data_IF_805627268907
#
_entry.id   IF_805627268907
#
_cell.length_a   1.000
_cell.length_b   1.000
_cell.length_c   1.000
_cell.angle_alpha   90.00
_cell.angle_beta   90.00
_cell.angle_gamma   90.00
#
_symmetry.space_group_name_H-M   'P 1'
#
loop_
_entity.id
_entity.type
_entity.pdbx_description
1 polymer ?
#
# COMPACT_ATOMS: atom_id res chain seq x y z
N UNK A 1 -85.86 -14.29 31.43
CA UNK A 1 -84.89 -12.76 31.10
C UNK A 1 -83.53 -13.47 31.21
N UNK A 2 -82.83 -14.45 32.43
CA UNK A 2 -81.78 -14.49 32.68
C UNK A 2 -81.06 -15.49 31.86
N UNK A 3 -82.19 -16.60 31.59
CA UNK A 3 -81.97 -17.84 30.80
C UNK A 3 -81.77 -17.81 29.39
N UNK A 4 -82.20 -17.18 28.54
CA UNK A 4 -82.54 -16.51 27.16
C UNK A 4 -80.81 -15.79 27.21
N UNK A 5 -80.14 -14.73 27.53
CA UNK A 5 -79.40 -14.47 27.44
C UNK A 5 -78.02 -15.04 27.66
N UNK A 6 -77.93 -16.13 28.68
CA UNK A 6 -76.71 -17.21 28.73
C UNK A 6 -76.75 -18.35 27.49
N UNK A 7 -78.05 -18.52 27.09
CA UNK A 7 -78.11 -19.23 26.03
C UNK A 7 -77.97 -18.59 24.99
N UNK A 8 -78.47 -17.53 24.22
CA UNK A 8 -77.38 -16.77 23.11
C UNK A 8 -76.06 -16.62 23.09
N UNK A 9 -75.33 -16.37 24.59
CA UNK A 9 -74.24 -16.45 25.23
C UNK A 9 -73.03 -17.75 24.43
N UNK A 10 -74.06 -18.70 24.84
CA UNK A 10 -73.28 -20.29 24.52
C UNK A 10 -73.26 -20.78 23.04
N UNK A 11 -74.10 -20.19 22.15
CA UNK A 11 -74.86 -20.85 20.75
C UNK A 11 -73.43 -19.75 20.36
N UNK A 12 -73.23 -18.13 20.61
CA UNK A 12 -72.11 -17.53 19.80
C UNK A 12 -70.84 -18.24 20.11
N UNK A 13 -70.17 -18.31 21.25
CA UNK A 13 -69.14 -19.18 21.65
C UNK A 13 -68.72 -20.19 21.21
N UNK A 14 -70.15 -21.06 20.86
CA UNK A 14 -69.72 -22.33 20.20
C UNK A 14 -69.58 -22.18 18.92
N UNK A 15 -70.84 -20.98 17.85
CA UNK A 15 -70.18 -20.93 16.63
C UNK A 15 -68.95 -20.59 16.01
N UNK A 16 -68.16 -19.54 17.06
CA UNK A 16 -66.79 -18.71 17.41
C UNK A 16 -65.99 -20.24 17.56
N UNK A 17 -65.98 -21.15 18.13
CA UNK A 17 -64.97 -22.47 18.48
C UNK A 17 -65.06 -22.87 17.38
N UNK A 18 -66.62 -23.30 17.11
CA UNK A 18 -66.03 -24.33 15.22
C UNK A 18 -65.68 -23.20 14.26
N UNK A 19 -65.69 -22.22 13.87
CA UNK A 19 -65.03 -21.20 13.13
C UNK A 19 -63.49 -21.40 13.25
N UNK A 20 -63.00 -21.72 14.55
CA UNK A 20 -61.10 -21.70 14.97
C UNK A 20 -60.93 -23.04 14.50
N UNK A 21 -61.88 -24.24 15.16
CA UNK A 21 -61.98 -25.40 14.41
C UNK A 21 -61.63 -25.22 13.11
N UNK A 22 -62.06 -24.89 11.84
CA UNK A 22 -61.91 -25.13 10.69
C UNK A 22 -61.11 -24.35 10.13
N UNK A 23 -60.88 -23.50 10.79
CA UNK A 23 -59.29 -22.42 10.49
C UNK A 23 -58.06 -22.74 10.97
N UNK A 24 -57.81 -24.03 11.84
CA UNK A 24 -56.85 -24.58 12.29
C UNK A 24 -56.62 -25.68 11.15
N UNK A 25 -57.76 -26.37 11.11
CA UNK A 25 -57.49 -27.71 10.18
C UNK A 25 -57.36 -27.40 9.05
N UNK A 26 -57.73 -26.18 8.38
CA UNK A 26 -56.98 -25.59 7.11
C UNK A 26 -55.65 -25.21 6.72
N UNK A 27 -54.65 -24.79 8.34
CA UNK A 27 -53.63 -23.88 8.67
C UNK A 27 -52.39 -25.20 8.96
N UNK A 28 -53.46 -26.81 9.38
CA UNK A 28 -52.40 -27.61 9.32
C UNK A 28 -52.70 -28.79 8.14
N UNK A 29 -53.41 -28.67 6.98
CA UNK A 29 -53.31 -28.97 5.92
C UNK A 29 -52.67 -28.10 4.81
N UNK A 30 -52.25 -26.47 5.03
CA UNK A 30 -51.41 -25.88 4.58
C UNK A 30 -49.65 -26.36 5.33
N UNK A 31 -49.48 -27.12 6.34
CA UNK A 31 -48.50 -27.24 6.78
C UNK A 31 -47.73 -28.28 6.43
N UNK A 32 -48.97 -29.41 6.22
CA UNK A 32 -48.49 -31.03 5.37
C UNK A 32 -48.03 -30.85 3.96
N UNK A 33 -48.13 -29.56 3.67
CA UNK A 33 -47.81 -29.34 1.67
C UNK A 33 -46.57 -29.05 1.92
N UNK A 34 -46.25 -28.33 2.54
CA UNK A 34 -44.68 -27.94 2.81
C UNK A 34 -43.63 -28.98 3.08
N UNK A 35 -44.30 -30.05 3.42
CA UNK A 35 -43.09 -31.24 3.78
C UNK A 35 -42.81 -32.05 2.62
N UNK A 36 -43.55 -31.94 1.95
CA UNK A 36 -43.05 -32.81 0.73
C UNK A 36 -42.31 -31.93 -0.40
N UNK A 37 -41.60 -30.49 -0.59
CA UNK A 37 -40.87 -30.43 -1.35
C UNK A 37 -39.44 -29.79 -1.56
N UNK A 38 -39.25 -30.88 -2.46
CA UNK A 38 -37.83 -31.60 -2.70
C UNK A 38 -36.64 -30.82 -2.89
N UNK A 39 -37.45 -29.49 -3.11
CA UNK A 39 -36.32 -28.77 -3.59
C UNK A 39 -35.73 -27.96 -1.78
N UNK A 40 -36.89 -27.88 -0.56
CA UNK A 40 -36.43 -27.84 0.72
C UNK A 40 -35.57 -28.06 1.15
N UNK A 41 -35.85 -29.68 1.27
CA UNK A 41 -35.28 -30.99 1.52
C UNK A 41 -34.00 -31.08 0.75
N UNK A 42 -33.40 -30.80 -0.68
CA UNK A 42 -31.60 -30.58 -0.82
C UNK A 42 -31.45 -29.35 0.20
N UNK A 43 -32.21 -28.13 0.06
CA UNK A 43 -31.57 -27.23 0.57
C UNK A 43 -31.01 -27.41 2.02
N UNK A 44 -32.11 -27.96 3.04
CA UNK A 44 -31.91 -28.56 4.36
C UNK A 44 -30.22 -29.50 4.18
N UNK A 45 -30.62 -30.40 3.94
CA UNK A 45 -29.28 -31.04 3.67
C UNK A 45 -27.92 -30.69 3.00
N UNK A 46 -28.10 -29.70 1.90
CA UNK A 46 -26.94 -28.61 2.10
C UNK A 46 -26.23 -27.33 3.21
N UNK A 47 -27.51 -27.20 4.03
CA UNK A 47 -27.27 -26.40 5.04
C UNK A 47 -26.14 -27.52 5.75
N UNK A 48 -26.61 -28.77 6.56
CA UNK A 48 -26.34 -29.68 7.03
C UNK A 48 -24.85 -30.17 6.91
N UNK A 49 -24.50 -30.09 5.36
CA UNK A 49 -23.28 -30.34 4.80
C UNK A 49 -22.22 -29.00 5.00
N UNK A 50 -23.16 -27.97 5.00
CA UNK A 50 -22.44 -26.99 5.32
C UNK A 50 -21.40 -26.58 6.08
N UNK A 51 -22.64 -26.56 7.39
CA UNK A 51 -22.31 -26.73 8.67
C UNK A 51 -21.38 -27.62 9.60
N UNK A 52 -21.26 -28.87 8.56
CA UNK A 52 -20.34 -30.07 9.21
C UNK A 52 -18.82 -29.70 8.83
N UNK A 53 -18.94 -28.69 7.13
CA UNK A 53 -17.14 -28.65 6.64
C UNK A 53 -17.00 -27.39 7.23
N UNK A 54 -17.83 -26.32 8.12
CA UNK A 54 -17.55 -25.69 8.62
C UNK A 54 -16.97 -25.79 10.22
N UNK A 55 -17.52 -26.65 10.59
CA UNK A 55 -17.06 -26.98 12.22
C UNK A 55 -15.67 -28.02 11.35
N UNK A 56 -15.13 -28.71 10.64
CA UNK A 56 -14.34 -29.17 10.44
C UNK A 56 -13.28 -28.06 9.90
N UNK A 57 -13.31 -27.22 9.31
CA UNK A 57 -12.55 -26.29 8.79
C UNK A 57 -11.94 -24.96 10.39
N UNK A 58 -12.92 -24.72 11.11
CA UNK A 58 -12.82 -24.36 12.21
C UNK A 58 -11.73 -25.20 13.27
N UNK A 59 -11.94 -26.70 13.10
CA UNK A 59 -11.07 -27.51 13.79
C UNK A 59 -9.50 -27.49 13.30
N UNK A 60 -9.86 -27.08 12.02
CA UNK A 60 -8.03 -27.21 11.12
C UNK A 60 -7.34 -26.12 11.52
N UNK A 61 -8.32 -25.27 11.10
CA UNK A 61 -7.69 -23.34 11.50
C UNK A 61 -7.72 -23.49 12.94
N UNK A 62 -7.81 -24.20 14.28
CA UNK A 62 -7.49 -24.06 15.06
C UNK A 62 -6.29 -24.74 15.71
N UNK A 63 -5.96 -25.83 14.80
CA UNK A 63 -4.99 -26.70 15.04
C UNK A 63 -3.89 -25.99 14.60
N UNK A 64 -3.80 -25.01 13.07
CA UNK A 64 -3.07 -24.34 12.02
C UNK A 64 -2.53 -23.27 13.09
N UNK A 65 -3.43 -22.63 14.17
CA UNK A 65 -3.38 -21.35 14.82
C UNK A 65 -2.71 -21.70 15.88
N UNK A 66 -3.05 -22.77 16.58
CA UNK A 66 -2.19 -23.39 17.68
C UNK A 66 -0.73 -23.52 17.37
N UNK A 67 -0.61 -24.78 16.47
CA UNK A 67 0.56 -25.12 15.85
C UNK A 67 1.55 -23.70 14.93
N UNK A 68 1.08 -22.15 14.74
CA UNK A 68 1.47 -21.49 14.77
C UNK A 68 1.93 -20.57 15.05
N UNK A 69 0.71 -20.08 16.22
CA UNK A 69 1.40 -19.54 17.46
C UNK A 69 2.09 -19.92 18.20
N UNK A 70 2.43 -21.61 18.60
CA UNK A 70 3.65 -22.15 18.95
C UNK A 70 4.73 -21.95 18.94
N UNK A 71 5.25 -21.21 17.45
CA UNK A 71 5.83 -20.81 16.83
C UNK A 71 6.59 -19.35 16.15
N UNK A 72 5.55 -18.91 16.37
CA UNK A 72 5.13 -17.66 16.22
C UNK A 72 5.01 -16.64 17.57
N UNK A 73 5.08 -17.43 18.79
CA UNK A 73 5.19 -16.83 19.86
C UNK A 73 6.42 -16.39 20.56
N UNK A 74 7.08 -17.13 20.12
CA UNK A 74 8.91 -17.47 20.88
C UNK A 74 9.57 -16.62 19.49
N UNK A 75 9.91 -15.18 20.35
CA UNK A 75 10.66 -14.32 19.71
C UNK A 75 10.61 -13.33 18.69
N UNK A 76 9.55 -13.89 17.70
CA UNK A 76 10.05 -13.04 16.56
C UNK A 76 8.74 -12.14 15.67
N UNK A 77 7.89 -12.09 17.15
CA UNK A 77 6.63 -11.11 16.79
C UNK A 77 6.72 -9.79 17.19
N UNK A 78 6.47 -8.32 16.35
CA UNK A 78 6.34 -7.27 17.46
C UNK A 78 4.86 -7.21 18.48
N UNK A 79 5.65 -6.32 19.95
CA UNK A 79 4.70 -6.82 20.99
C UNK A 79 3.23 -6.33 20.83
N UNK A 80 3.14 -5.55 19.85
CA UNK A 80 1.51 -5.12 19.60
C UNK A 80 0.99 -5.90 19.21
N UNK A 81 1.29 -6.83 18.08
CA UNK A 81 0.79 -7.82 17.41
C UNK A 81 0.41 -8.98 18.68
N UNK A 82 1.80 -9.19 19.41
CA UNK A 82 1.44 -10.56 20.00
C UNK A 82 0.39 -9.97 21.00
N UNK A 83 0.27 -8.60 21.50
CA UNK A 83 -0.74 -8.48 22.16
C UNK A 83 -2.37 -8.50 21.43
N UNK A 84 -2.24 -8.24 20.24
CA UNK A 84 -3.76 -8.02 19.66
C UNK A 84 -3.90 -9.90 19.10
N UNK A 85 -2.72 -10.37 19.13
CA UNK A 85 -3.22 -11.86 19.16
C UNK A 85 -3.88 -12.69 20.36
N UNK A 86 -3.14 -12.37 21.78
CA UNK A 86 -3.83 -12.97 22.45
C UNK A 86 -5.06 -12.33 23.03
N UNK A 87 -5.89 -10.90 22.76
CA UNK A 87 -6.63 -10.29 23.28
C UNK A 87 -7.68 -11.06 22.23
N UNK A 88 -7.44 -10.61 21.14
CA UNK A 88 -8.64 -11.72 20.08
C UNK A 88 -8.83 -12.70 20.26
N UNK A 89 -7.84 -13.46 20.87
CA UNK A 89 -8.16 -15.30 21.19
C UNK A 89 -9.02 -14.98 22.67
N UNK A 90 -8.50 -14.03 23.72
CA UNK A 90 -9.51 -13.77 24.72
C UNK A 90 -10.93 -13.48 24.64
N UNK A 91 -11.17 -12.88 23.74
CA UNK A 91 -12.61 -12.23 23.29
C UNK A 91 -12.99 -13.40 22.72
N UNK A 92 -12.69 -14.12 21.76
CA UNK A 92 -13.14 -15.39 21.06
C UNK A 92 -13.87 -15.90 22.06
N UNK A 93 -12.98 -16.76 23.35
CA UNK A 93 -13.19 -17.45 24.19
C UNK A 93 -14.13 -16.73 24.76
N UNK A 94 -14.26 -15.41 25.57
CA UNK A 94 -15.16 -14.63 26.14
C UNK A 94 -16.91 -14.44 25.59
N UNK A 95 -16.52 -14.10 24.22
CA UNK A 95 -17.53 -14.14 23.25
C UNK A 95 -17.30 -14.32 21.60
N UNK A 96 -17.82 -15.97 21.70
CA UNK A 96 -18.03 -16.36 20.40
C UNK A 96 -18.38 -16.00 19.45
N UNK A 97 -19.81 -15.20 19.66
CA UNK A 97 -20.61 -14.06 18.98
C UNK A 97 -19.79 -13.27 18.35
N UNK A 98 -18.94 -12.82 18.92
CA UNK A 98 -18.23 -11.27 18.45
C UNK A 98 -17.10 -11.17 17.63
N UNK A 99 -16.62 -12.31 17.02
CA UNK A 99 -15.91 -12.10 16.05
C UNK A 99 -15.43 -11.04 15.25
N UNK A 100 -15.93 -10.50 14.84
CA UNK A 100 -16.69 -9.39 13.66
C UNK A 100 -15.97 -8.24 14.54
N UNK A 101 -15.48 -8.05 15.66
CA UNK A 101 -15.48 -6.48 16.70
C UNK A 101 -13.86 -6.34 16.58
N UNK A 102 -13.64 -4.94 16.22
CA UNK A 102 -12.02 -4.90 16.05
C UNK A 102 -11.80 -4.64 17.29
N UNK A 103 -10.53 -5.02 17.05
CA UNK A 103 -9.23 -4.91 18.34
C UNK A 103 -8.12 -4.02 18.51
N UNK A 104 -8.78 -3.09 19.30
CA UNK A 104 -7.88 -1.55 18.73
C UNK A 104 -6.71 -1.97 20.60
N UNK A 105 -6.27 -1.83 20.35
CA UNK A 105 -4.66 -1.64 21.90
C UNK A 105 -3.58 -0.50 20.76
N UNK A 106 -3.36 0.15 21.74
CA UNK A 106 -3.10 1.69 21.67
C UNK A 106 -1.55 1.89 23.10
N UNK A 107 -0.36 2.14 22.31
CA UNK A 107 0.11 2.35 23.40
C UNK A 107 -0.23 3.76 24.52
N UNK A 108 0.48 3.91 25.33
CA UNK A 108 -0.47 5.03 26.75
C UNK A 108 1.21 5.77 26.86
N UNK A 109 1.18 6.75 27.08
CA UNK A 109 1.74 7.57 27.10
C UNK A 109 2.14 7.79 28.89
N UNK A 110 1.34 7.76 29.47
CA UNK A 110 1.19 7.97 31.30
C UNK A 110 1.47 6.47 31.51
N UNK A 111 2.54 6.31 32.52
CA UNK A 111 2.79 5.27 33.23
C UNK A 111 1.26 4.64 34.08
N UNK A 112 0.25 5.77 34.41
CA UNK A 112 -0.41 5.47 35.36
C UNK A 112 -1.32 4.55 34.63
N UNK A 113 -1.43 4.57 33.68
CA UNK A 113 -2.42 3.23 32.97
C UNK A 113 -1.51 2.14 31.53
N UNK A 114 -0.53 1.82 32.44
CA UNK A 114 0.45 0.96 32.10
C UNK A 114 1.24 1.58 30.66
N UNK A 115 1.47 0.47 29.98
CA UNK A 115 2.39 0.45 28.70
C UNK A 115 1.52 0.25 27.16
N UNK A 116 0.37 -0.45 27.30
CA UNK A 116 -0.54 -0.28 26.42
C UNK A 116 -2.27 -0.61 27.27
N UNK A 117 -2.99 -0.08 25.83
CA UNK A 117 -4.11 0.03 26.56
C UNK A 117 -5.39 -0.60 25.61
N UNK A 118 -6.02 -1.70 25.95
CA UNK A 118 -7.08 -2.10 24.86
C UNK A 118 -8.55 -1.15 24.61
N UNK A 119 -9.03 -0.82 23.89
CA UNK A 119 -10.17 0.51 23.85
C UNK A 119 -11.68 -0.79 23.40
N UNK A 120 -11.38 -2.10 23.05
CA UNK A 120 -12.58 -2.56 22.26
C UNK A 120 -13.83 -3.22 23.33
N UNK A 121 -13.49 -3.00 24.45
CA UNK A 121 -14.56 -3.51 25.71
C UNK A 121 -15.96 -2.65 24.91
N UNK A 122 -15.99 -1.29 24.49
CA UNK A 122 -16.68 -0.47 24.33
C UNK A 122 -17.94 -0.85 23.07
N UNK A 123 -16.77 -1.12 21.81
CA UNK A 123 -17.17 -1.33 20.75
C UNK A 123 -17.81 -2.80 20.81
N UNK A 124 -17.57 -3.70 21.47
CA UNK A 124 -17.80 -5.43 22.29
C UNK A 124 -19.06 -5.22 22.76
N UNK A 125 -18.99 -4.35 23.94
CA UNK A 125 -20.67 -4.17 24.44
C UNK A 125 -21.63 -3.63 23.77
N UNK A 126 -21.71 -2.76 22.91
CA UNK A 126 -22.85 -2.24 21.86
C UNK A 126 -23.06 -3.36 20.92
N UNK A 127 -22.17 -4.02 20.43
CA UNK A 127 -22.42 -5.36 19.39
C UNK A 127 -23.15 -6.17 20.18
N UNK A 128 -22.98 -6.77 21.38
CA UNK A 128 -23.59 -7.98 21.91
C UNK A 128 -25.19 -7.35 22.68
N UNK A 129 -25.08 -5.67 23.20
CA UNK A 129 -26.44 -5.39 23.07
C UNK A 129 -27.25 -5.30 22.16
N UNK A 130 -27.00 -5.15 21.21
CA UNK A 130 -28.03 -5.13 19.62
C UNK A 130 -28.51 -6.61 19.66
N UNK A 131 -27.60 -7.44 19.70
CA UNK A 131 -27.97 -8.80 19.24
C UNK A 131 -28.34 -9.44 20.52
N UNK A 132 -28.69 -9.09 21.80
CA UNK A 132 -29.36 -9.82 22.72
C UNK A 132 -30.16 -9.37 23.84
N UNK A 133 -30.93 -7.81 23.12
CA UNK A 133 -32.12 -7.36 23.59
C UNK A 133 -31.77 -6.80 24.87
N UNK A 134 -30.36 -7.10 25.39
CA UNK A 134 -30.06 -6.64 26.73
C UNK A 134 -29.10 -6.09 26.78
N UNK A 135 -29.03 -4.70 27.62
CA UNK A 135 -27.60 -3.77 27.29
C UNK A 135 -26.75 -3.96 28.45
N UNK A 136 -25.11 -4.37 27.99
CA UNK A 136 -24.17 -5.24 28.92
C UNK A 136 -23.83 -3.58 28.26
N UNK A 137 -23.09 -3.83 29.96
CA UNK A 137 -22.10 -2.44 30.26
C UNK A 137 -20.59 -3.38 29.50
N UNK A 138 -19.81 -2.14 29.08
CA UNK A 138 -18.55 -2.48 28.85
C UNK A 138 -17.48 -3.07 29.92
N UNK A 139 -17.52 -2.40 31.16
CA UNK A 139 -17.08 -2.97 32.31
C UNK A 139 -17.26 -4.37 32.62
N UNK A 140 -18.55 -4.79 32.33
CA UNK A 140 -18.78 -6.31 32.77
C UNK A 140 -17.91 -7.32 31.18
N UNK A 141 -17.83 -6.42 30.31
CA UNK A 141 -17.13 -6.94 29.00
C UNK A 141 -15.66 -7.17 29.34
N UNK A 142 -15.22 -6.01 29.97
CA UNK A 142 -13.85 -5.72 30.21
C UNK A 142 -13.34 -6.84 31.20
N UNK A 143 -14.25 -7.25 32.41
CA UNK A 143 -14.45 -7.87 33.42
C UNK A 143 -13.83 -9.60 32.63
N UNK A 144 -14.98 -10.17 31.79
CA UNK A 144 -14.74 -11.32 31.18
C UNK A 144 -13.93 -11.36 30.46
N UNK A 145 -13.57 -10.67 29.71
CA UNK A 145 -11.88 -10.84 29.04
C UNK A 145 -11.04 -11.24 30.55
N UNK A 146 -10.39 -9.91 31.08
CA UNK A 146 -9.62 -10.45 32.23
C UNK A 146 -10.01 -11.39 32.90
N UNK A 147 -10.88 -12.04 33.39
CA UNK A 147 -10.67 -13.61 34.02
C UNK A 147 -10.51 -14.69 32.86
N UNK A 148 -10.85 -14.70 31.45
CA UNK A 148 -10.15 -15.57 30.29
C UNK A 148 -8.91 -15.64 30.18
N UNK A 149 -8.45 -14.52 30.31
CA UNK A 149 -6.83 -13.71 30.14
C UNK A 149 -6.05 -14.20 31.21
N UNK A 150 -6.36 -13.89 32.92
CA UNK A 150 -5.67 -14.57 33.76
C UNK A 150 -5.94 -15.61 33.87
N UNK A 151 -7.04 -16.93 34.06
CA UNK A 151 -6.48 -18.42 33.52
C UNK A 151 -5.90 -19.10 32.55
N UNK A 152 -5.67 -17.96 31.10
CA UNK A 152 -4.61 -18.67 30.83
C UNK A 152 -2.81 -17.92 31.13
N UNK A 153 -2.42 -16.62 31.72
CA UNK A 153 -1.88 -15.94 31.91
C UNK A 153 -1.50 -16.49 33.45
N UNK A 154 -1.92 -17.57 33.96
CA UNK A 154 -1.72 -18.11 35.81
C UNK A 154 -1.26 -19.24 35.34
N UNK A 155 -1.27 -19.63 34.08
CA UNK A 155 -0.62 -21.33 33.36
C UNK A 155 0.85 -20.71 32.86
N UNK A 156 0.74 -20.23 32.41
CA UNK A 156 2.58 -19.67 31.59
C UNK A 156 3.15 -18.51 32.56
N UNK A 157 3.15 -18.31 34.08
CA UNK A 157 2.87 -17.26 34.30
C UNK A 157 4.80 -16.32 34.13
N UNK A 158 5.76 -17.44 33.67
CA UNK A 158 6.67 -17.37 33.35
C UNK A 158 7.30 -17.04 31.93
N UNK A 159 6.49 -17.34 31.05
CA UNK A 159 6.63 -16.61 29.97
C UNK A 159 5.72 -15.60 29.08
N UNK A 160 4.56 -15.53 29.97
CA UNK A 160 4.08 -14.48 29.67
C UNK A 160 4.25 -13.02 29.31
N UNK A 161 3.63 -12.43 28.25
CA UNK A 161 4.38 -10.55 27.93
C UNK A 161 3.26 -9.87 28.82
N UNK A 162 2.47 -10.40 29.60
CA UNK A 162 1.56 -9.43 30.29
C UNK A 162 2.14 -10.06 31.95
N UNK A 163 1.96 -8.68 32.63
CA UNK A 163 2.28 -8.89 33.71
C UNK A 163 1.06 -8.66 34.54
N UNK A 164 0.52 -7.68 34.66
CA UNK A 164 -1.02 -7.60 35.47
C UNK A 164 -1.69 -6.44 34.13
N UNK A 165 -3.38 -6.65 34.55
CA UNK A 165 -4.08 -5.67 33.86
C UNK A 165 -5.18 -5.27 34.74
N UNK A 166 -5.39 -3.72 34.57
CA UNK A 166 -5.95 -2.59 34.95
C UNK A 166 -7.29 -2.47 34.79
N UNK A 167 -8.56 -2.50 34.83
CA UNK A 167 -9.86 -2.02 34.41
C UNK A 167 -10.23 -1.06 35.04
N UNK A 168 -9.96 0.26 34.11
CA UNK A 168 -10.44 1.76 34.02
C UNK A 168 -11.02 2.61 33.26
N UNK A 169 -11.97 3.09 34.38
CA UNK A 169 -12.81 3.87 33.76
C UNK A 169 -14.53 2.96 33.15
N UNK A 170 -14.98 3.05 32.09
CA UNK A 170 -16.44 2.24 31.89
C UNK A 170 -16.03 1.20 31.42
N UNK A 171 -14.72 0.76 30.81
CA UNK A 171 -14.26 -0.66 30.06
C UNK A 171 -12.87 -0.48 30.02
N UNK A 172 -12.40 0.24 30.21
CA UNK A 172 -10.46 0.13 29.30
C UNK A 172 -9.56 -0.67 30.41
N UNK A 173 -9.22 -1.62 29.50
CA UNK A 173 -8.01 -2.77 29.79
C UNK A 173 -7.07 -2.05 29.74
N UNK A 174 -6.06 -1.42 31.05
CA UNK A 174 -4.57 -0.99 31.03
C UNK A 174 -3.49 -2.36 30.92
N UNK A 175 -2.56 -2.69 30.49
CA UNK A 175 -2.10 -3.55 30.39
C UNK A 175 -0.24 -3.00 30.71
N UNK A 176 -0.04 -3.85 31.96
CA UNK A 176 1.74 -4.12 31.82
C UNK A 176 2.55 -5.32 31.58
N UNK A 177 3.56 -4.89 31.10
CA UNK A 177 4.14 -5.61 30.20
C UNK A 177 5.17 -6.13 31.60
N UNK A 178 5.73 -7.93 31.14
CA UNK A 178 6.32 -8.54 31.99
C UNK A 178 7.92 -8.22 31.97
N UNK A 179 8.16 -7.42 33.26
CA UNK A 179 9.81 -6.89 33.03
C UNK A 179 11.24 -7.96 31.97
N UNK A 180 10.88 -9.76 33.23
CA UNK A 180 11.54 -10.23 32.27
C UNK A 180 11.32 -10.79 30.51
N UNK A 181 10.13 -11.20 30.75
CA UNK A 181 9.41 -11.15 29.02
C UNK A 181 10.24 -9.86 28.22
N UNK A 182 10.64 -8.82 28.56
CA UNK A 182 10.84 -7.10 28.23
C UNK A 182 12.63 -7.67 28.18
N UNK A 183 12.79 -7.92 29.53
CA UNK A 183 14.73 -8.43 29.76
C UNK A 183 14.97 -9.11 28.37
N UNK A 184 13.88 -10.26 28.20
CA UNK A 184 14.47 -11.19 27.17
C UNK A 184 14.69 -10.81 25.86
N UNK A 185 14.03 -9.81 25.34
CA UNK A 185 13.87 -9.04 24.35
C UNK A 185 14.79 -8.63 23.90
N UNK A 186 15.68 -7.28 24.82
CA UNK A 186 16.64 -6.75 24.92
C UNK A 186 17.96 -7.25 24.85
N UNK A 187 17.85 -8.40 25.54
CA UNK A 187 18.95 -9.25 25.55
C UNK A 187 19.69 -10.00 24.38
N UNK A 188 17.92 -10.80 23.74
CA UNK A 188 18.20 -11.14 22.56
C UNK A 188 18.11 -10.32 21.37
N UNK A 189 18.24 -8.93 21.62
CA UNK A 189 18.26 -7.52 20.41
C UNK A 189 19.81 -8.07 20.63
N UNK A 190 20.69 -7.90 21.65
CA UNK A 190 22.16 -7.63 22.11
C UNK A 190 22.53 -8.46 21.43
N UNK A 191 22.35 -9.88 21.96
CA UNK A 191 23.23 -11.11 21.33
C UNK A 191 22.81 -11.35 19.66
N UNK A 192 21.76 -11.05 19.46
CA UNK A 192 21.70 -11.61 17.84
C UNK A 192 20.73 -10.50 16.78
N UNK A 193 21.28 -8.85 17.49
CA UNK A 193 21.18 -8.17 16.92
C UNK A 193 19.38 -7.46 16.56
N UNK A 194 19.28 -6.57 16.18
CA UNK A 194 17.99 -6.10 15.81
C UNK A 194 17.18 -6.69 14.51
N UNK A 195 16.44 -7.72 14.39
CA UNK A 195 15.97 -8.47 13.62
C UNK A 195 14.26 -8.02 13.13
N UNK A 196 13.68 -7.96 11.75
CA UNK A 196 12.75 -7.48 11.76
C UNK A 196 11.49 -8.65 12.32
N UNK A 197 10.12 -8.38 12.13
CA UNK A 197 9.37 -9.58 12.27
C UNK A 197 8.99 -10.25 11.28
N UNK A 198 9.54 -11.59 11.05
CA UNK A 198 8.86 -12.66 10.43
C UNK A 198 7.24 -12.18 9.55
N UNK A 199 7.86 -11.90 8.11
CA UNK A 199 6.82 -11.63 7.30
C UNK A 199 6.79 -12.38 5.67
N UNK A 200 5.85 -13.11 5.06
CA UNK A 200 5.73 -13.41 4.05
C UNK A 200 6.62 -13.11 3.13
N UNK A 201 7.60 -13.42 2.56
CA UNK A 201 8.52 -13.00 1.65
C UNK A 201 7.39 -12.92 0.50
N UNK A 202 7.60 -11.37 0.21
CA UNK A 202 6.63 -10.67 -1.16
C UNK A 202 7.65 -10.39 -2.10
N UNK A 203 7.37 -9.98 -3.73
CA UNK A 203 8.23 -9.38 -4.70
C UNK A 203 8.10 -8.04 -4.38
N UNK A 204 8.11 -6.82 -4.23
CA UNK A 204 7.68 -5.59 -4.11
C UNK A 204 9.04 -4.83 -5.26
N UNK A 205 8.21 -3.91 -6.14
CA UNK A 205 8.30 -3.49 -7.67
C UNK A 205 8.21 -1.92 -6.77
N UNK A 206 9.88 -1.09 -6.71
CA UNK A 206 9.43 0.16 -6.17
C UNK A 206 10.04 1.06 -7.45
N UNK A 207 9.12 1.96 -7.32
CA UNK A 207 9.38 3.25 -8.94
C UNK A 207 9.85 4.25 -8.29
N UNK A 208 10.97 4.79 -8.29
CA UNK A 208 11.34 6.15 -8.23
C UNK A 208 12.61 6.64 -8.67
N UNK A 209 12.68 7.76 -8.09
CA UNK A 209 14.30 8.93 -8.63
C UNK A 209 13.53 9.73 -10.19
N UNK A 210 13.74 8.87 -11.19
CA UNK A 210 13.19 8.77 -12.12
C UNK A 210 12.72 10.14 -12.76
N UNK A 211 14.47 10.44 -13.25
CA UNK A 211 15.07 12.05 -13.68
C UNK A 211 14.47 11.62 -15.22
N UNK A 212 14.24 12.84 -15.79
CA UNK A 212 14.33 12.98 -17.55
C UNK A 212 15.75 12.81 -17.72
N UNK A 213 16.04 12.54 -18.64
CA UNK A 213 17.77 12.65 -19.70
C UNK A 213 17.87 13.86 -20.48
N UNK A 214 18.58 14.39 -20.14
CA UNK A 214 19.27 15.34 -20.88
C UNK A 214 18.61 16.96 -19.67
N UNK A 215 17.74 16.33 -18.93
CA UNK A 215 17.25 18.13 -17.74
C UNK A 215 18.09 17.30 -16.82
N UNK A 216 18.62 18.51 -16.08
CA UNK A 216 18.95 18.32 -14.47
C UNK A 216 17.70 17.96 -13.60
N UNK A 217 18.25 17.20 -12.77
CA UNK A 217 17.78 16.45 -11.49
C UNK A 217 17.95 17.79 -10.79
N UNK A 218 16.60 17.70 -10.11
CA UNK A 218 15.97 18.70 -9.06
C UNK A 218 15.37 18.10 -8.32
N UNK A 219 15.23 19.36 -7.15
CA UNK A 219 14.57 18.55 -6.06
C UNK A 219 13.66 17.94 -5.57
N UNK A 220 12.93 18.10 -6.93
CA UNK A 220 11.08 17.06 -6.37
C UNK A 220 12.03 15.84 -6.82
N UNK A 221 12.98 15.34 -7.59
CA UNK A 221 13.38 14.18 -8.21
C UNK A 221 14.55 13.24 -6.64
N UNK A 222 14.66 14.27 -5.55
CA UNK A 222 15.75 13.98 -4.68
C UNK A 222 14.41 13.34 -3.66
N UNK A 223 13.50 13.99 -3.30
CA UNK A 223 12.56 13.41 -2.82
C UNK A 223 11.54 12.26 -2.87
N UNK A 224 11.66 11.98 -4.20
CA UNK A 224 11.40 11.03 -4.82
C UNK A 224 12.14 9.98 -4.81
N UNK A 225 13.84 10.06 -4.60
CA UNK A 225 15.21 9.40 -4.30
C UNK A 225 15.69 9.36 -2.92
N UNK A 226 15.07 9.91 -2.22
CA UNK A 226 15.62 9.77 -0.59
C UNK A 226 13.98 8.78 -0.33
N UNK A 227 12.81 9.24 -0.12
CA UNK A 227 11.64 8.46 -0.05
C UNK A 227 12.01 7.01 -0.31
N UNK A 228 12.03 6.94 -2.27
CA UNK A 228 11.79 5.32 -2.62
C UNK A 228 13.18 4.12 -1.54
N UNK A 229 14.52 5.08 -1.63
CA UNK A 229 15.28 4.45 -1.24
C UNK A 229 15.18 3.72 0.11
N UNK A 230 14.75 4.68 0.94
CA UNK A 230 14.19 4.54 2.73
C UNK A 230 13.03 3.60 2.94
N UNK A 231 11.93 3.50 1.72
CA UNK A 231 11.57 2.60 1.54
C UNK A 231 11.83 1.04 1.05
N UNK A 232 12.56 1.18 0.04
CA UNK A 232 13.23 -0.43 -0.25
C UNK A 232 14.20 -0.53 0.85
N UNK A 233 14.74 -0.30 1.55
CA UNK A 233 16.13 -0.45 2.89
C UNK A 233 15.24 -0.91 3.98
N UNK A 234 13.96 -0.31 4.35
CA UNK A 234 12.95 -1.08 4.93
C UNK A 234 12.33 -2.38 4.60
N UNK A 235 11.67 -2.47 3.49
CA UNK A 235 11.05 -3.52 2.85
C UNK A 235 12.53 -4.90 2.72
N UNK A 236 13.87 -4.41 2.35
CA UNK A 236 14.75 -5.61 2.54
C UNK A 236 15.01 -5.91 4.03
N UNK A 237 15.37 -4.95 4.80
CA UNK A 237 15.71 -5.02 6.05
C UNK A 237 14.17 -6.26 6.94
N UNK A 238 12.52 -6.25 6.21
CA UNK A 238 12.22 -7.33 6.50
C UNK A 238 11.82 -8.67 5.52
N UNK A 239 12.87 -8.79 4.66
CA UNK A 239 13.16 -9.57 4.21
C UNK A 239 12.55 -10.15 2.80
N UNK A 240 11.83 -8.94 2.24
CA UNK A 240 11.30 -8.55 0.82
C UNK A 240 12.21 -8.54 -0.16
N UNK A 241 11.67 -9.45 -1.08
CA UNK A 241 12.64 -9.04 -2.45
C UNK A 241 12.34 -8.38 -3.15
N UNK A 242 13.05 -7.04 -3.15
CA UNK A 242 12.90 -5.66 -3.53
C UNK A 242 13.84 -5.39 -4.76
N UNK A 243 12.69 -4.97 -5.45
CA UNK A 243 13.27 -4.72 -7.14
C UNK A 243 13.08 -3.11 -7.36
N UNK A 244 14.13 -2.33 -7.03
CA UNK A 244 14.33 -1.02 -6.96
C UNK A 244 14.34 -0.65 -8.41
N UNK A 245 13.23 0.47 -9.40
CA UNK A 245 13.18 0.60 -10.42
C UNK A 245 13.60 2.14 -10.54
N UNK A 246 14.40 2.72 -11.01
CA UNK A 246 14.49 3.78 -11.91
C UNK A 246 13.63 4.19 -13.40
N UNK A 247 12.39 4.51 -13.16
CA UNK A 247 11.70 4.95 -14.83
C UNK A 247 12.31 6.18 -15.26
N UNK A 248 13.71 6.28 -15.89
CA UNK A 248 14.17 7.34 -16.56
C UNK A 248 13.40 8.08 -17.66
N UNK A 249 13.37 9.52 -17.72
CA UNK A 249 12.49 9.77 -18.88
C UNK A 249 13.73 10.22 -20.29
N UNK A 250 13.64 8.14 -20.77
CA UNK A 250 14.58 8.35 -22.17
C UNK A 250 14.04 8.09 -23.09
N UNK A 251 12.95 8.42 -22.92
CA UNK A 251 11.89 8.21 -24.63
C UNK A 251 11.17 9.56 -24.84
N UNK A 252 11.37 10.35 -25.48
CA UNK A 252 10.36 12.21 -25.13
C UNK A 252 11.25 12.87 -26.72
N UNK A 253 10.04 13.52 -26.88
CA UNK A 253 10.12 14.30 -28.74
C UNK A 253 11.47 15.16 -28.32
N UNK A 254 11.72 15.38 -27.00
CA UNK A 254 12.84 16.29 -26.65
C UNK A 254 14.35 15.74 -27.24
N UNK A 255 14.27 14.24 -27.52
CA UNK A 255 15.66 13.43 -27.80
C UNK A 255 15.72 13.66 -29.59
N UNK A 256 14.71 14.10 -30.43
CA UNK A 256 15.01 14.62 -31.93
C UNK A 256 15.51 16.18 -32.02
N UNK A 257 15.23 17.03 -30.92
CA UNK A 257 16.42 18.56 -31.03
C UNK A 257 17.79 18.02 -30.66
N UNK A 258 17.55 17.34 -29.47
CA UNK A 258 19.14 16.86 -29.24
C UNK A 258 19.96 16.56 -30.21
N UNK A 259 19.51 15.11 -30.36
CA UNK A 259 19.94 14.41 -31.86
C UNK A 259 20.38 15.14 -33.09
N UNK A 260 20.09 16.38 -33.82
CA UNK A 260 19.94 17.19 -34.44
C UNK A 260 20.66 17.88 -34.18
N UNK A 261 21.18 18.52 -32.88
CA UNK A 261 21.36 19.75 -32.64
C UNK A 261 23.39 18.51 -32.71
N UNK A 262 22.89 17.37 -31.78
CA UNK A 262 24.33 16.86 -32.01
C UNK A 262 25.17 16.50 -32.85
N UNK A 263 24.42 16.13 -34.09
CA UNK A 263 25.00 15.96 -35.36
C UNK A 263 25.19 17.35 -35.99
N UNK A 264 24.76 18.72 -35.95
CA UNK A 264 25.68 19.64 -36.17
C UNK A 264 26.60 20.42 -35.52
N UNK A 265 26.79 19.85 -33.92
CA UNK A 265 27.59 20.47 -33.64
C UNK A 265 29.02 19.62 -33.32
N UNK A 266 28.62 17.98 -33.37
CA UNK A 266 30.11 17.21 -33.38
C UNK A 266 29.39 16.39 -34.96
N UNK A 267 29.79 16.69 -36.17
CA UNK A 267 29.27 15.80 -36.62
C UNK A 267 30.14 14.21 -37.20
N UNK A 268 31.07 14.40 -35.76
CA UNK A 268 32.15 13.27 -36.29
C UNK A 268 32.17 12.26 -34.78
N UNK A 269 30.94 12.73 -34.12
CA UNK A 269 30.36 12.09 -32.71
C UNK A 269 30.79 10.74 -32.62
N UNK A 270 30.69 9.49 -34.01
CA UNK A 270 30.70 8.56 -33.98
C UNK A 270 31.72 7.99 -33.64
N UNK A 271 32.79 8.52 -34.05
CA UNK A 271 34.11 8.24 -34.26
C UNK A 271 35.16 8.73 -32.78
N UNK A 272 34.19 10.39 -32.67
CA UNK A 272 35.43 10.87 -31.21
C UNK A 272 34.07 11.65 -30.42
N UNK A 273 33.70 10.97 -29.42
CA UNK A 273 32.69 10.80 -28.58
C UNK A 273 32.73 12.63 -27.51
N UNK A 274 32.07 13.22 -27.62
CA UNK A 274 32.17 14.75 -27.55
C UNK A 274 31.95 15.23 -25.94
N UNK A 275 33.07 15.39 -25.10
CA UNK A 275 32.91 15.55 -23.65
C UNK A 275 32.06 16.63 -23.59
N UNK A 276 30.59 16.56 -23.33
CA UNK A 276 29.21 17.20 -23.06
C UNK A 276 29.81 17.81 -21.41
N UNK A 277 30.68 18.17 -20.78
CA UNK A 277 30.76 18.47 -19.67
C UNK A 277 28.91 19.50 -18.89
N UNK A 278 28.29 19.52 -19.93
CA UNK A 278 27.44 20.22 -19.39
C UNK A 278 26.30 20.11 -19.92
N UNK A 279 25.55 18.62 -19.78
CA UNK A 279 24.11 18.35 -21.15
C UNK A 279 23.20 19.67 -20.92
N UNK A 280 22.74 20.53 -19.57
CA UNK A 280 22.04 21.44 -19.80
C UNK A 280 21.88 22.63 -20.37
N UNK A 281 23.31 23.09 -20.59
CA UNK A 281 23.52 24.00 -21.70
C UNK A 281 23.45 23.66 -23.30
N UNK A 282 23.65 21.78 -23.29
CA UNK A 282 23.31 21.34 -24.62
C UNK A 282 21.75 21.39 -24.89
N UNK A 283 21.08 20.82 -23.73
CA UNK A 283 19.84 21.69 -24.80
C UNK A 283 19.12 22.91 -24.16
N UNK A 284 19.50 23.56 -23.31
CA UNK A 284 19.14 25.29 -23.79
C UNK A 284 19.56 25.51 -25.02
N UNK A 285 20.50 24.88 -25.27
CA UNK A 285 21.28 25.11 -26.93
C UNK A 285 20.39 25.06 -27.92
N UNK A 286 20.38 23.50 -27.99
CA UNK A 286 19.38 22.97 -28.55
C UNK A 286 17.77 23.36 -28.75
N UNK A 287 16.98 23.88 -27.65
CA UNK A 287 15.85 24.44 -27.96
C UNK A 287 15.99 25.80 -28.05
N UNK A 288 16.68 26.84 -27.77
CA UNK A 288 16.61 28.37 -28.50
C UNK A 288 16.67 27.71 -29.95
N UNK A 289 17.39 26.58 -30.55
CA UNK A 289 17.18 26.40 -31.78
C UNK A 289 15.89 25.79 -32.83
N UNK A 290 15.28 24.90 -32.06
CA UNK A 290 13.91 24.34 -31.73
C UNK A 290 12.84 25.70 -32.30
N UNK A 291 13.29 26.49 -31.25
CA UNK A 291 12.01 27.60 -31.37
C UNK A 291 12.62 29.02 -32.33
N UNK A 292 13.55 29.39 -32.67
CA UNK A 292 13.92 30.07 -33.56
C UNK A 292 13.91 29.74 -34.93
N UNK A 293 14.25 28.32 -35.52
CA UNK A 293 14.96 27.70 -37.16
C UNK A 293 13.90 26.80 -37.15
N UNK A 294 12.75 27.25 -37.90
CA UNK A 294 11.83 26.06 -38.74
C UNK A 294 12.63 24.99 -39.61
N UNK A 295 13.56 24.85 -40.34
CA UNK A 295 13.89 24.41 -40.15
C UNK A 295 15.09 23.32 -39.63
N UNK A 296 15.36 23.58 -38.78
CA UNK A 296 16.27 22.83 -37.76
C UNK A 296 14.99 21.89 -36.54
N UNK A 297 13.64 22.71 -36.56
CA UNK A 297 12.57 22.29 -35.75
C UNK A 297 12.23 20.75 -36.61
N UNK A 298 11.94 21.03 -38.03
CA UNK A 298 11.52 20.24 -39.32
C UNK A 298 12.30 18.86 -39.22
N UNK A 299 13.58 19.17 -39.00
CA UNK A 299 14.97 18.47 -39.21
C UNK A 299 14.65 17.55 -37.42
N UNK A 300 14.73 18.15 -36.33
CA UNK A 300 14.03 17.42 -35.13
C UNK A 300 13.16 16.40 -34.91
N UNK A 301 11.85 17.01 -35.64
CA UNK A 301 10.73 16.41 -35.79
C UNK A 301 11.17 15.08 -36.44
N UNK A 302 12.34 15.09 -37.55
CA UNK A 302 12.00 13.47 -38.27
C UNK A 302 13.30 12.84 -37.44
N UNK A 303 14.06 13.53 -36.88
CA UNK A 303 15.19 12.79 -36.22
C UNK A 303 14.05 11.50 -35.08
N UNK A 304 13.33 11.97 -34.58
CA UNK A 304 12.68 11.34 -33.59
C UNK A 304 11.81 10.32 -34.10
N UNK A 305 11.41 10.48 -35.24
CA UNK A 305 10.64 9.26 -36.23
C UNK A 305 11.78 8.14 -36.44
N UNK A 306 13.10 8.83 -36.97
CA UNK A 306 13.83 8.19 -36.96
C UNK A 306 14.51 7.18 -35.74
N UNK A 307 14.07 7.39 -34.71
CA UNK A 307 15.20 7.32 -33.43
C UNK A 307 13.75 6.31 -33.10
N UNK A 308 12.66 6.30 -33.46
CA UNK A 308 11.27 5.56 -33.23
C UNK A 308 11.47 4.24 -34.18
N UNK A 309 11.52 4.31 -35.33
CA UNK A 309 12.06 3.27 -36.26
C UNK A 309 13.12 2.49 -35.71
N UNK A 310 13.93 2.66 -34.50
CA UNK A 310 15.03 1.96 -34.86
C UNK A 310 16.61 2.26 -35.78
N UNK A 311 16.56 3.55 -36.29
CA UNK A 311 17.65 3.45 -36.82
C UNK A 311 19.29 4.05 -36.52
N UNK A 312 19.76 2.77 -36.94
CA UNK A 312 21.08 2.73 -36.01
C UNK A 312 21.62 3.62 -35.59
N UNK A 313 21.76 4.56 -36.71
CA UNK A 313 22.39 5.64 -36.36
C UNK A 313 22.18 6.95 -35.10
N UNK A 314 20.40 7.00 -35.32
CA UNK A 314 20.01 7.84 -34.32
C UNK A 314 20.29 6.61 -32.69
N UNK A 315 19.75 5.57 -32.83
CA UNK A 315 19.98 4.74 -31.80
C UNK A 315 21.62 5.01 -30.86
N UNK A 316 22.38 4.99 -31.75
CA UNK A 316 24.12 5.46 -31.12
C UNK A 316 24.22 6.92 -30.84
N UNK A 317 23.57 7.85 -31.53
CA UNK A 317 23.20 9.33 -31.12
C UNK A 317 22.72 9.43 -29.73
N UNK A 318 21.26 8.85 -29.49
CA UNK A 318 20.86 8.39 -28.31
C UNK A 318 21.16 7.91 -27.35
N UNK A 319 22.07 6.80 -27.43
CA UNK A 319 22.48 5.90 -26.21
C UNK A 319 23.88 6.91 -25.77
N UNK A 320 24.52 7.68 -26.58
CA UNK A 320 25.66 8.40 -26.22
C UNK A 320 25.25 9.66 -25.16
N UNK A 321 23.87 10.24 -25.43
CA UNK A 321 23.54 11.30 -25.09
C UNK A 321 22.55 10.86 -23.57
N UNK A 322 22.22 9.47 -23.36
CA UNK A 322 21.70 8.63 -22.31
C UNK A 322 22.54 8.46 -21.23
N UNK A 323 24.04 8.18 -21.94
CA UNK A 323 25.16 7.53 -21.13
C UNK A 323 25.64 8.89 -20.42
N UNK A 324 25.95 9.71 -21.02
CA UNK A 324 26.07 10.65 -20.48
C UNK A 324 25.64 11.55 -19.10
N UNK A 325 23.99 11.33 -19.52
CA UNK A 325 22.83 11.97 -18.67
C UNK A 325 23.21 10.64 -17.53
N UNK A 326 23.50 9.42 -17.40
CA UNK A 326 23.98 8.28 -16.63
C UNK A 326 24.63 8.81 -15.75
N UNK A 327 25.88 9.13 -16.54
CA UNK A 327 27.39 9.21 -16.00
C UNK A 327 27.15 10.62 -14.51
N UNK A 328 25.85 11.50 -14.47
CA UNK A 328 25.94 12.73 -14.02
C UNK A 328 24.62 12.38 -13.00
N UNK A 329 24.00 11.50 -12.93
CA UNK A 329 22.99 10.71 -11.99
C UNK A 329 23.85 10.13 -11.03
N UNK A 330 24.62 9.42 -12.05
CA UNK A 330 25.20 8.29 -11.05
C UNK A 330 26.18 9.02 -10.04
N UNK A 331 27.01 9.59 -10.14
CA UNK A 331 27.49 10.87 -9.17
C UNK A 331 26.66 11.44 -8.11
N UNK A 332 25.62 11.41 -8.45
CA UNK A 332 24.24 11.67 -7.74
C UNK A 332 23.83 10.66 -6.48
N UNK A 333 23.59 9.91 -7.10
CA UNK A 333 23.16 8.17 -6.78
C UNK A 333 24.50 8.22 -5.34
N UNK A 334 25.75 7.80 -5.83
CA UNK A 334 26.94 8.04 -5.06
C UNK A 334 27.17 8.57 -4.09
N UNK A 335 27.16 9.77 -4.36
CA UNK A 335 26.96 10.96 -3.36
C UNK A 335 25.58 10.82 -2.03
N UNK A 336 24.78 9.52 -2.32
CA UNK A 336 23.20 9.43 -1.68
C UNK A 336 23.55 8.29 -0.96
N UNK A 337 24.45 7.32 -1.67
CA UNK A 337 24.43 6.24 -1.13
C UNK A 337 23.13 5.25 -1.87
N UNK A 338 22.89 5.85 -2.88
CA UNK A 338 21.48 5.12 -3.37
C UNK A 338 22.27 4.36 -4.54
N UNK A 339 21.31 2.76 -4.45
CA UNK A 339 21.26 1.64 -5.45
C UNK A 339 20.10 1.69 -5.93
N UNK A 340 19.68 1.46 -7.75
CA UNK A 340 18.96 1.47 -8.51
C UNK A 340 19.20 0.92 -10.07
N UNK A 341 18.50 0.11 -10.19
CA UNK A 341 18.64 -0.84 -11.94
C UNK A 341 17.53 0.20 -12.82
N UNK A 342 18.43 0.79 -13.35
CA UNK A 342 17.38 1.31 -14.63
C UNK A 342 16.32 0.71 -15.44
N UNK A 343 15.59 0.80 -15.63
CA UNK A 343 15.20 -0.04 -16.85
C UNK A 343 14.24 1.15 -18.13
N UNK A 344 14.72 0.91 -19.45
CA UNK A 344 14.33 2.46 -19.89
C UNK A 344 13.04 1.28 -20.67
N UNK A 345 12.34 2.27 -21.42
CA UNK A 345 11.02 2.14 -21.96
C UNK A 345 10.43 1.26 -23.09
N UNK A 346 11.15 0.20 -23.41
CA UNK A 346 11.69 -0.35 -24.93
C UNK A 346 11.22 -1.42 -24.87
N UNK A 347 9.65 -2.32 -25.12
CA UNK A 347 9.31 -3.50 -25.78
C UNK A 347 8.31 -3.04 -26.83
N UNK A 348 8.17 -3.73 -27.62
CA UNK A 348 7.06 -3.68 -28.67
C UNK A 348 6.02 -4.48 -28.81
N UNK A 349 4.65 -3.40 -28.57
CA UNK A 349 3.38 -4.45 -28.55
C UNK A 349 2.17 -3.46 -29.75
N UNK A 350 1.98 -4.45 -30.71
CA UNK A 350 1.24 -3.91 -31.78
C UNK A 350 -0.23 -3.41 -31.61
N UNK A 351 -0.56 -2.01 -31.54
CA UNK A 351 -1.97 -2.01 -31.97
C UNK A 351 -2.89 -1.34 -30.61
N UNK A 352 -2.89 0.01 -31.12
CA UNK A 352 -4.15 1.09 -30.52
C UNK A 352 -4.67 1.03 -29.23
N UNK A 353 -5.45 1.44 -28.61
CA UNK A 353 -6.80 2.16 -28.14
C UNK A 353 -6.59 3.22 -27.38
N UNK A 354 -7.98 4.14 -27.39
CA UNK A 354 -8.51 5.36 -26.38
C UNK A 354 -8.89 4.55 -24.90
N UNK A 355 -8.68 4.78 -23.60
CA UNK A 355 -9.40 4.03 -22.43
C UNK A 355 -9.71 5.33 -21.65
N UNK A 356 -11.04 5.10 -21.72
CA UNK A 356 -12.11 5.82 -20.14
C UNK A 356 -12.17 5.17 -18.88
N UNK A 357 -11.28 5.23 -18.06
CA UNK A 357 -11.64 5.14 -16.92
C UNK A 357 -12.77 5.16 -15.87
N UNK A 358 -13.65 3.96 -15.29
CA UNK A 358 -15.10 4.25 -14.64
C UNK A 358 -14.20 5.35 -13.25
N UNK A 359 -15.32 6.29 -13.20
CA UNK A 359 -15.09 7.59 -12.34
C UNK A 359 -14.19 8.73 -12.83
N UNK A 360 -14.29 8.47 -13.53
CA UNK A 360 -12.95 9.51 -13.79
C UNK A 360 -13.17 10.18 -15.63
N UNK A 361 -13.27 12.24 -14.94
CA UNK A 361 -14.44 12.82 -16.37
C UNK A 361 -12.86 12.65 -16.92
N UNK A 362 -11.49 12.29 -17.58
CA UNK A 362 -10.47 12.79 -18.07
C UNK A 362 -9.64 11.26 -18.48
N UNK A 363 -9.93 11.21 -20.46
CA UNK A 363 -8.87 10.32 -20.54
C UNK A 363 -8.32 9.80 -20.45
N UNK A 364 -7.59 8.37 -20.78
CA UNK A 364 -6.03 8.73 -21.10
C UNK A 364 -5.54 8.62 -22.06
N UNK A 365 -4.76 9.14 -22.72
CA UNK A 365 -4.23 9.67 -23.96
C UNK A 365 -3.06 8.39 -24.28
N UNK A 366 -3.47 7.53 -24.81
CA UNK A 366 -2.30 6.38 -25.20
C UNK A 366 -1.66 6.24 -26.89
N UNK A 367 -2.44 6.69 -27.75
CA UNK A 367 -1.25 7.48 -28.88
C UNK A 367 -1.82 9.19 -29.02
N UNK A 368 -0.86 9.43 -29.41
CA UNK A 368 -1.26 11.36 -30.48
C UNK A 368 -1.87 10.45 -31.67
N UNK A 369 -2.02 12.08 -32.67
CA UNK A 369 -3.13 11.70 -33.63
C UNK A 369 -1.69 11.46 -34.64
N UNK A 370 -0.21 11.59 -33.97
CA UNK A 370 0.84 11.49 -34.89
C UNK A 370 1.08 10.16 -35.19
N UNK A 371 1.36 9.44 -34.29
CA UNK A 371 1.54 8.12 -33.80
C UNK A 371 2.27 7.97 -32.85
N UNK A 372 2.76 8.88 -32.19
CA UNK A 372 3.76 8.93 -31.18
C UNK A 372 2.90 8.39 -29.90
N UNK A 373 3.67 7.80 -28.88
CA UNK A 373 3.19 7.51 -27.49
C UNK A 373 3.31 8.79 -26.27
N UNK A 374 2.80 8.12 -25.80
CA UNK A 374 2.47 9.38 -24.29
C UNK A 374 3.07 8.61 -22.66
N UNK A 375 3.32 9.28 -22.03
CA UNK A 375 3.72 8.85 -20.50
C UNK A 375 2.21 8.09 -19.89
N UNK A 376 1.14 7.99 -20.51
CA UNK A 376 -0.16 7.31 -20.17
C UNK A 376 0.23 5.70 -20.79
N UNK A 377 0.65 5.64 -21.92
CA UNK A 377 1.27 4.64 -22.98
C UNK A 377 2.08 3.91 -21.65
N UNK A 378 3.54 4.48 -21.73
CA UNK A 378 4.49 3.65 -21.09
C UNK A 378 4.10 3.59 -19.27
N UNK A 379 3.80 4.16 -18.77
CA UNK A 379 2.99 3.65 -17.04
C UNK A 379 2.41 2.55 -17.07
N UNK A 380 0.85 2.67 -18.43
CA UNK A 380 0.32 1.67 -18.24
C UNK A 380 0.85 0.21 -18.64
N UNK A 381 2.07 0.15 -19.65
CA UNK A 381 2.52 -0.79 -19.88
C UNK A 381 3.44 -1.06 -19.06
N UNK A 382 4.64 -0.24 -18.60
CA UNK A 382 5.07 -0.65 -16.97
C UNK A 382 4.15 -1.37 -16.01
N UNK A 383 2.89 -1.07 -15.84
CA UNK A 383 2.47 -1.33 -14.64
C UNK A 383 2.18 -3.02 -15.49
N UNK A 384 1.75 -3.23 -16.23
CA UNK A 384 1.44 -4.80 -16.81
C UNK A 384 2.73 -5.40 -17.27
N UNK A 385 3.72 -4.97 -17.63
CA UNK A 385 5.16 -5.68 -17.16
C UNK A 385 5.52 -5.97 -15.67
N UNK A 386 5.38 -5.41 -14.97
CA UNK A 386 5.58 -5.35 -12.97
C UNK A 386 4.94 -6.73 -12.63
N UNK A 387 3.41 -6.10 -13.52
CA UNK A 387 2.35 -7.26 -12.49
C UNK A 387 2.64 -9.32 -13.13
N UNK A 388 3.14 -9.12 -14.52
CA UNK A 388 2.59 -10.46 -15.15
C UNK A 388 4.16 -10.71 -15.08
N UNK A 389 5.47 -9.98 -15.83
CA UNK A 389 6.71 -10.38 -15.81
C UNK A 389 7.75 -9.99 -14.89
N UNK A 390 7.35 -9.21 -14.05
CA UNK A 390 8.33 -9.30 -12.69
C UNK A 390 7.56 -10.38 -11.41
N UNK A 391 6.64 -10.17 -12.10
CA UNK A 391 5.68 -10.94 -10.82
C UNK A 391 5.17 -10.34 -9.57
N UNK A 392 5.27 -9.12 -9.36
CA UNK A 392 5.52 -8.34 -8.46
C UNK A 392 3.95 -8.40 -7.54
N UNK A 393 4.08 -8.62 -6.69
CA UNK A 393 3.29 -8.67 -5.58
C UNK A 393 2.69 -7.63 -4.87
N UNK A 394 3.41 -6.65 -5.04
CA UNK A 394 3.28 -4.73 -4.90
C UNK A 394 4.19 -4.17 -5.72
N UNK A 395 2.92 -3.30 -6.05
CA UNK A 395 3.90 -2.18 -7.19
C UNK A 395 3.76 -0.60 -6.60
N UNK A 396 4.98 -0.24 -5.74
CA UNK A 396 5.20 1.24 -5.37
C UNK A 396 5.17 2.30 -6.20
N UNK A 397 4.68 3.36 -6.59
CA UNK A 397 5.31 4.16 -7.16
C UNK A 397 5.10 5.64 -6.18
N UNK A 398 6.65 6.38 -6.15
CA UNK A 398 6.58 6.97 -5.58
C UNK A 398 7.32 8.27 -6.16
N UNK A 399 6.20 9.12 -6.30
CA UNK A 399 5.98 9.86 -7.40
C UNK A 399 5.00 11.52 -6.49
N UNK A 400 4.96 12.51 -6.89
CA UNK A 400 4.40 14.09 -6.63
C UNK A 400 3.13 13.85 -6.69
N UNK A 401 2.69 14.53 -5.26
CA UNK A 401 1.14 14.56 -5.56
C UNK A 401 0.18 14.70 -6.60
N UNK A 402 1.02 15.79 -7.28
CA UNK A 402 0.51 16.33 -8.42
C UNK A 402 0.15 15.46 -9.56
N UNK A 403 0.91 14.18 -9.87
CA UNK A 403 0.14 13.14 -10.52
C UNK A 403 -0.53 12.03 -10.01
N UNK A 404 -0.99 12.91 -8.71
CA UNK A 404 -2.03 11.25 -7.92
C UNK A 404 -3.47 10.86 -9.10
N UNK A 405 -3.73 11.77 -10.02
CA UNK A 405 -5.29 11.78 -10.89
C UNK A 405 -4.66 10.69 -11.88
N UNK A 406 -3.58 10.82 -12.47
CA UNK A 406 -2.94 10.09 -13.78
C UNK A 406 -2.79 8.99 -13.12
N UNK A 407 -1.88 8.42 -12.05
CA UNK A 407 -1.99 7.47 -10.81
C UNK A 407 -3.09 6.58 -11.02
N UNK A 408 -4.21 7.13 -10.07
CA UNK A 408 -5.17 6.82 -10.34
C UNK A 408 -5.95 6.51 -11.26
N UNK A 409 -5.81 7.19 -12.20
CA UNK A 409 -6.35 6.27 -14.10
C UNK A 409 -5.35 5.18 -14.73
N UNK A 410 -4.27 5.31 -14.67
CA UNK A 410 -3.60 4.07 -14.85
C UNK A 410 -4.05 2.54 -13.83
N UNK A 411 -3.76 2.60 -12.87
CA UNK A 411 -4.34 1.66 -11.39
C UNK A 411 -5.95 0.93 -11.54
N UNK A 412 -6.82 2.19 -12.03
CA UNK A 412 -8.05 1.71 -12.38
C UNK A 412 -8.15 1.41 -13.65
N UNK A 413 -7.76 1.65 -14.89
CA UNK A 413 -7.51 0.95 -16.07
C UNK A 413 -6.66 -0.68 -16.11
N UNK A 414 -5.78 -0.71 -15.37
CA UNK A 414 -5.08 -1.77 -14.29
C UNK A 414 -6.14 -2.59 -14.49
N UNK A 415 -7.22 -2.53 -13.39
CA UNK A 415 -8.24 -3.18 -12.49
C UNK A 415 -9.38 -3.77 -13.78
N UNK A 416 -9.81 -2.53 -14.63
CA UNK A 416 -10.53 -3.16 -15.01
C UNK A 416 -10.48 -3.71 -16.76
N UNK A 417 -8.87 -3.84 -16.90
CA UNK A 417 -8.36 -4.80 -18.09
C UNK A 417 -8.12 -6.42 -17.22
N UNK A 418 -8.52 -6.24 -15.72
CA UNK A 418 -8.12 -7.80 -14.75
C UNK A 418 -6.98 -7.62 -14.44
N UNK A 419 -5.72 -7.08 -14.58
CA UNK A 419 -4.76 -7.18 -14.52
C UNK A 419 -4.28 -7.34 -12.87
N UNK A 420 -5.04 -7.05 -12.31
CA UNK A 420 -4.76 -6.93 -10.49
C UNK A 420 -6.55 -6.50 -9.64
N UNK A 421 -6.20 -6.80 -8.58
CA UNK A 421 -7.19 -6.34 -7.55
C UNK A 421 -6.88 -6.27 -6.32
N UNK A 422 -7.34 -5.82 -5.25
CA UNK A 422 -7.20 -5.52 -3.65
C UNK A 422 -6.48 -6.87 -3.39
N UNK A 423 -7.35 -8.20 -3.46
CA UNK A 423 -6.67 -9.50 -2.51
C UNK A 423 -5.39 -9.77 -3.42
N UNK A 424 -5.27 -10.02 -4.62
CA UNK A 424 -3.80 -10.31 -5.01
C UNK A 424 -2.42 -9.52 -5.11
N UNK A 425 -2.80 -8.34 -5.43
CA UNK A 425 -2.05 -7.09 -5.58
C UNK A 425 -2.40 -5.81 -4.80
N UNK A 426 -1.15 -5.31 -4.03
CA UNK A 426 -1.27 -4.01 -3.68
C UNK A 426 -0.46 -3.03 -4.88
N UNK A 427 -1.62 -2.24 -5.42
CA UNK A 427 -0.93 -1.37 -6.68
C UNK A 427 -0.63 -0.16 -6.08
N UNK A 428 0.22 0.83 -5.35
CA UNK A 428 0.43 1.97 -4.58
C UNK A 428 1.04 3.01 -5.10
N UNK A 429 0.20 4.39 -5.15
CA UNK A 429 0.96 5.77 -4.97
C UNK A 429 1.32 6.39 -3.93
N UNK A 430 2.85 6.50 -3.84
CA UNK A 430 3.13 6.88 -2.58
C UNK A 430 3.67 8.61 -3.00
N UNK A 431 2.70 9.65 -2.62
CA UNK A 431 2.46 10.81 -2.77
C UNK A 431 3.49 11.75 -1.47
N UNK A 432 3.82 12.77 -2.25
CA UNK A 432 5.09 13.39 -1.63
C UNK A 432 4.10 14.51 -2.24
N UNK A 433 4.57 15.92 -0.87
CA UNK A 433 4.39 17.42 -1.58
C UNK A 433 5.24 17.94 -1.98
N UNK A 434 4.98 19.37 -2.48
CA UNK A 434 6.10 20.30 -3.18
C UNK A 434 7.37 20.71 -1.99
N UNK A 435 8.29 20.48 -2.87
CA UNK A 435 9.66 21.31 -1.91
C UNK A 435 9.41 23.04 -2.10
N UNK A 436 8.94 23.62 -0.17
CA UNK A 436 8.74 24.78 -0.23
C UNK A 436 10.23 25.82 0.16
N UNK A 437 10.53 26.66 -0.61
CA UNK A 437 11.14 27.74 -0.16
C UNK A 437 10.70 28.12 1.63
N UNK A 438 11.59 28.56 1.93
CA UNK A 438 11.07 29.75 3.32
C UNK A 438 10.06 30.74 3.35
N UNK A 439 10.01 31.20 2.08
CA UNK A 439 8.81 32.26 1.51
C UNK A 439 7.31 31.50 1.41
N UNK A 440 7.28 29.85 1.75
CA UNK A 440 6.43 28.77 1.17
C UNK A 440 5.96 29.28 0.01
N UNK A 441 6.94 29.34 -0.89
CA UNK A 441 6.47 29.13 -2.37
C UNK A 441 7.55 28.24 -2.89
N UNK A 442 7.19 27.77 -3.79
CA UNK A 442 7.79 26.56 -4.77
C UNK A 442 9.43 26.63 -4.69
N UNK A 443 10.39 26.20 -4.28
CA UNK A 443 11.73 26.13 -4.17
C UNK A 443 12.28 26.63 -5.32
N UNK A 444 13.35 27.73 -5.75
CA UNK A 444 13.69 28.22 -6.94
C UNK A 444 14.69 28.61 -6.28
N UNK A 445 15.78 28.81 -7.07
CA UNK A 445 16.98 30.02 -7.46
C UNK A 445 16.83 31.55 -7.30
N UNK A 446 17.75 32.49 -6.84
CA UNK A 446 17.08 33.66 -7.09
C UNK A 446 17.11 34.28 -8.11
N UNK A 447 17.65 33.74 -9.25
CA UNK A 447 16.69 33.83 -10.56
C UNK A 447 15.70 33.02 -11.07
N UNK A 448 14.78 32.61 -10.37
CA UNK A 448 13.71 32.21 -10.55
C UNK A 448 13.72 30.71 -11.12
N UNK A 449 15.08 30.35 -11.58
CA UNK A 449 15.02 28.73 -12.14
C UNK A 449 15.20 28.06 -11.54
N UNK A 450 15.44 26.51 -11.80
CA UNK A 450 15.33 25.05 -10.95
C UNK A 450 16.68 25.16 -10.69
N UNK A 451 16.40 24.66 -9.26
CA UNK A 451 18.13 24.61 -7.92
C UNK A 451 18.71 23.43 -8.82
N UNK A 452 19.85 23.12 -8.97
CA UNK A 452 20.76 21.97 -9.26
C UNK A 452 20.74 20.91 -8.22
N UNK A 453 20.81 19.75 -8.03
CA UNK A 453 20.64 19.35 -7.15
C UNK A 453 22.17 19.11 -6.19
N UNK A 454 22.77 18.81 -7.35
CA UNK A 454 24.65 18.92 -7.42
C UNK A 454 24.84 20.00 -6.30
N UNK A 455 24.60 21.00 -6.74
CA UNK A 455 24.84 22.82 -5.81
C UNK A 455 24.33 22.45 -4.60
N UNK A 456 22.86 21.71 -4.00
CA UNK A 456 22.22 21.88 -3.18
C UNK A 456 23.40 20.77 -2.26
N UNK A 457 23.62 19.60 -2.49
CA UNK A 457 24.51 18.47 -1.94
C UNK A 457 25.46 19.30 -1.58
N UNK A 458 26.48 20.38 -2.11
CA UNK A 458 28.07 20.94 -1.98
C UNK A 458 27.35 22.22 -1.54
N UNK A 459 26.12 22.62 -1.44
CA UNK A 459 26.22 23.55 -0.08
C UNK A 459 25.66 22.68 1.10
N UNK A 460 24.88 22.23 1.51
CA UNK A 460 24.75 20.92 2.39
C UNK A 460 26.13 20.79 3.26
N UNK A 461 27.24 20.11 2.23
CA UNK A 461 28.15 19.61 2.75
C UNK A 461 29.28 20.60 3.18
N UNK A 462 29.17 22.31 2.52
CA UNK A 462 29.69 23.53 3.05
C UNK A 462 29.63 23.53 4.41
N UNK A 463 28.12 23.57 4.57
CA UNK A 463 27.24 24.33 5.64
C UNK A 463 27.75 22.96 6.88
N UNK A 464 27.35 21.96 6.90
CA UNK A 464 27.78 20.55 7.62
C UNK A 464 29.13 20.97 8.70
N UNK A 465 30.42 21.32 7.59
CA UNK A 465 31.78 21.28 7.65
C UNK A 465 32.25 22.53 8.42
N UNK A 466 31.37 23.90 8.40
CA UNK A 466 31.33 24.91 8.88
C UNK A 466 30.90 24.45 10.90
N UNK A 467 29.72 23.68 10.96
CA UNK A 467 29.13 23.25 12.27
C UNK A 467 30.18 22.53 12.78
N UNK A 468 30.81 21.52 12.07
CA UNK A 468 32.24 20.80 12.47
C UNK A 468 33.08 21.15 13.36
N UNK A 469 33.51 22.32 12.33
CA UNK A 469 34.57 23.44 12.51
C UNK A 469 34.33 24.28 13.91
N UNK A 470 32.91 24.90 14.13
CA UNK A 470 32.65 25.44 15.06
C UNK A 470 32.64 24.44 16.27
N UNK A 471 32.00 23.32 16.32
CA UNK A 471 32.04 22.77 17.40
C UNK A 471 33.76 22.16 17.90
N UNK A 472 34.87 21.95 16.65
CA UNK A 472 35.90 21.58 17.25
C UNK A 472 36.10 20.28 16.62
N UNK A 473 35.03 19.26 15.81
CA UNK A 473 35.08 18.13 15.90
C UNK A 473 35.27 17.75 14.15
N UNK A 474 36.23 18.56 13.81
CA UNK A 474 36.90 18.28 12.71
C UNK A 474 38.40 17.68 12.89
N UNK A 475 38.64 17.69 14.17
CA UNK A 475 40.37 17.23 14.87
C UNK A 475 40.10 15.28 15.62
N UNK A 476 38.57 15.66 15.81
CA UNK A 476 38.54 14.06 15.94
C UNK A 476 38.15 13.32 15.03
#
# INVERSE_FOLDING_TARGET
MADEALLQKLENDASLLLAEGENLKRLQSNLESYEEDPELSSMIQTNQRLRYRIGLLKTALSELTSNKCEKEANSDSSVLQSLKLIFAKAVNDAFPNATECPIIITETSSEKHGDYQFNSCMAIAKFLSNSHSTKISPRKVAEEIVNVLMTTVQLEKEKSLIDKIDIAGPGFLNIFLNFNAVHQRIFDIFVNGVKPPVLPAKRVVVDFSSPNIAKEMHVGHLRSTIIGDCICRLLEFCGFDVLRLNHVGDWGTQFGMLIAHLKDRFPNYQNEPPHLSDLQSFYKESKVRFDADEEFKSRALKEVVKLQAHEPEQIKAWTLICQLSRHDFQRIYDKLDVKLVERGLLELDEGRKIVFPEGCSTPLTIVKSDGGYTYDTSDLAALKHRLFEEKADWVLYVVDAGQGLHFQQIFTVGKQLGWWNENSHRVQHIAFGLVLGEDKRKFRTRSGETVKLSDLLEEGMRRSAATLKEKQRDQV
#
